data_IF_272232455456
#
_entry.id   IF_272232455456
#
_cell.length_a   1.000
_cell.length_b   1.000
_cell.length_c   1.000
_cell.angle_alpha   90.00
_cell.angle_beta   90.00
_cell.angle_gamma   90.00
#
_symmetry.space_group_name_H-M   'P 1'
#
loop_
_entity.id
_entity.type
_entity.pdbx_description
1 polymer ?
#
# COMPACT_ATOMS: atom_id res chain seq x y z
N UNK A 1 22.65 23.96 -21.93
CA UNK A 1 22.49 22.66 -21.54
C UNK A 1 20.94 22.65 -20.45
N UNK A 2 19.75 22.51 -21.26
CA UNK A 2 18.65 21.97 -20.49
C UNK A 2 19.28 21.05 -19.46
N UNK A 3 18.95 21.22 -17.96
CA UNK A 3 19.20 20.11 -17.24
C UNK A 3 17.99 19.02 -17.47
N UNK A 4 17.95 18.22 -17.98
CA UNK A 4 17.17 17.21 -18.48
C UNK A 4 16.92 16.42 -17.26
N UNK A 5 15.35 16.74 -17.14
CA UNK A 5 14.15 16.06 -16.20
C UNK A 5 14.78 15.05 -16.37
N UNK A 6 15.25 14.53 -14.82
CA UNK A 6 15.58 12.66 -14.46
C UNK A 6 14.39 12.26 -14.37
N UNK A 7 14.36 11.25 -15.32
CA UNK A 7 12.95 9.98 -15.35
C UNK A 7 12.62 9.97 -14.14
N UNK A 8 11.48 9.67 -13.71
CA UNK A 8 10.80 9.68 -12.31
C UNK A 8 10.47 7.92 -12.25
N UNK A 9 10.99 7.35 -11.76
CA UNK A 9 11.04 6.02 -11.48
C UNK A 9 10.42 5.28 -10.46
N UNK A 10 9.25 5.32 -10.20
CA UNK A 10 8.35 4.78 -9.19
C UNK A 10 8.70 3.43 -8.80
N UNK A 11 9.37 3.23 -7.14
CA UNK A 11 9.04 2.26 -7.04
C UNK A 11 7.49 1.91 -6.09
N UNK A 12 6.91 0.95 -6.36
CA UNK A 12 5.44 0.64 -5.59
C UNK A 12 5.49 -0.35 -4.44
N UNK A 13 5.19 0.02 -3.35
CA UNK A 13 5.12 -1.29 -2.36
C UNK A 13 3.73 -1.78 -1.71
N UNK A 14 3.48 -2.95 -2.14
CA UNK A 14 2.05 -3.07 -1.71
C UNK A 14 2.13 -3.15 -0.22
N UNK A 15 0.44 -3.88 0.12
CA UNK A 15 -0.11 -3.39 1.56
C UNK A 15 0.73 -4.86 2.30
N UNK A 16 1.57 -3.92 3.11
CA UNK A 16 1.85 -4.77 4.46
C UNK A 16 1.85 -5.72 5.97
N UNK A 17 0.61 -4.67 5.93
CA UNK A 17 -0.05 -5.50 7.51
C UNK A 17 0.97 -5.91 8.58
N UNK A 18 1.93 -5.07 8.55
CA UNK A 18 2.28 -5.35 10.10
C UNK A 18 2.37 -5.48 11.01
N UNK A 19 2.17 -6.58 12.37
CA UNK A 19 3.50 -7.19 12.11
C UNK A 19 3.63 -8.41 11.27
N UNK A 20 2.53 -8.78 10.35
CA UNK A 20 2.46 -10.30 9.56
C UNK A 20 2.91 -9.91 8.42
N UNK A 21 3.66 -8.88 7.84
CA UNK A 21 4.92 -8.45 6.71
C UNK A 21 5.18 -9.95 6.56
N UNK A 22 5.39 -10.46 4.86
CA UNK A 22 6.33 -11.46 4.52
C UNK A 22 7.51 -11.54 4.98
N UNK A 23 8.36 -12.38 5.45
CA UNK A 23 9.99 -12.32 5.95
C UNK A 23 10.74 -11.13 5.32
N UNK A 24 10.43 -12.23 3.59
CA UNK A 24 11.41 -11.51 2.61
C UNK A 24 11.06 -10.43 1.77
N UNK A 25 9.89 -9.60 1.57
CA UNK A 25 9.51 -9.24 1.24
C UNK A 25 10.36 -7.43 1.00
N UNK A 26 10.91 -7.24 2.26
CA UNK A 26 11.46 -6.20 2.11
C UNK A 26 13.42 -6.59 1.22
N UNK A 27 13.83 -7.24 1.42
CA UNK A 27 14.71 -7.48 0.79
C UNK A 27 14.83 -7.66 -0.68
N UNK A 28 13.16 -7.93 -1.42
CA UNK A 28 12.46 -8.00 -2.37
C UNK A 28 12.34 -6.97 -3.07
N UNK A 29 12.15 -5.97 -2.32
CA UNK A 29 11.57 -4.04 -2.73
C UNK A 29 12.74 -3.81 -2.84
N UNK A 30 14.03 -4.24 -2.25
CA UNK A 30 15.21 -3.63 -1.83
C UNK A 30 15.61 -3.84 -3.80
N UNK A 31 15.35 -5.29 -3.64
CA UNK A 31 16.15 -6.03 -5.15
C UNK A 31 15.38 -5.00 -6.40
N UNK A 32 13.86 -5.26 -6.26
CA UNK A 32 13.85 -4.11 -7.19
C UNK A 32 13.95 -2.53 -7.42
N UNK A 33 14.00 -1.97 -6.31
CA UNK A 33 14.59 -0.49 -6.22
C UNK A 33 16.13 -0.29 -6.96
N UNK A 34 16.73 -1.71 -6.69
CA UNK A 34 18.44 -1.83 -7.19
C UNK A 34 18.15 -2.02 -8.70
N UNK A 35 16.94 -3.05 -9.48
CA UNK A 35 17.20 -3.69 -10.57
C UNK A 35 16.35 -2.03 -11.61
N UNK A 36 15.58 -1.58 -10.89
CA UNK A 36 14.97 -0.34 -12.03
C UNK A 36 15.66 0.71 -11.64
N UNK A 37 16.56 1.33 -10.45
CA UNK A 37 17.07 2.33 -9.92
C UNK A 37 15.99 3.79 -9.70
N UNK A 38 15.20 2.47 -9.12
CA UNK A 38 13.87 3.84 -8.90
C UNK A 38 14.04 4.65 -7.87
N UNK A 39 13.99 5.94 -8.21
CA UNK A 39 14.06 7.36 -7.46
C UNK A 39 12.79 7.93 -6.62
N UNK A 40 11.82 7.51 -6.54
CA UNK A 40 10.72 7.75 -5.66
C UNK A 40 10.18 5.97 -5.38
N UNK A 41 9.67 6.51 -4.20
CA UNK A 41 8.91 5.15 -3.45
C UNK A 41 7.54 5.66 -3.00
N UNK A 42 6.78 4.84 -3.59
CA UNK A 42 4.82 4.77 -2.69
C UNK A 42 4.86 3.36 -1.85
N UNK A 43 4.43 3.60 -0.94
CA UNK A 43 3.77 2.42 -0.09
C UNK A 43 2.35 3.03 -0.20
N UNK A 44 1.61 1.66 -0.70
CA UNK A 44 -0.07 1.97 -1.24
C UNK A 44 -1.27 1.90 -0.14
N UNK A 45 -0.34 1.90 0.99
CA UNK A 45 -1.52 1.71 1.80
C UNK A 45 -1.26 0.67 2.81
N UNK A 46 -2.10 0.32 4.14
CA UNK A 46 -2.67 -0.85 5.31
C UNK A 46 -0.98 -0.91 5.94
N UNK A 47 -0.03 -0.23 6.43
CA UNK A 47 1.17 -0.14 6.92
C UNK A 47 0.97 -1.07 7.86
N UNK A 48 -0.04 -1.03 8.71
CA UNK A 48 -0.22 -1.74 10.10
C UNK A 48 -1.66 -2.12 10.00
N UNK A 49 -1.53 -3.55 10.32
CA UNK A 49 -2.91 -4.64 10.37
C UNK A 49 -4.20 -3.80 11.03
N UNK A 50 -3.82 -3.46 12.46
CA UNK A 50 -4.77 -3.02 13.53
C UNK A 50 -5.57 -4.20 13.35
N UNK A 51 -5.61 -5.27 13.93
CA UNK A 51 -6.67 -6.85 13.89
C UNK A 51 -7.07 -6.39 14.89
N UNK A 52 -6.35 -6.43 15.92
CA UNK A 52 -7.21 -5.97 17.19
C UNK A 52 -7.77 -4.98 17.89
N UNK A 53 -7.84 -4.41 16.79
CA UNK A 53 -9.47 -2.89 16.98
C UNK A 53 -9.84 -3.21 15.29
N UNK A 54 -10.11 -4.29 14.92
CA UNK A 54 -11.19 -4.01 13.67
C UNK A 54 -12.14 -4.49 14.06
N UNK A 55 -13.64 -4.37 13.38
CA UNK A 55 -14.72 -4.29 13.39
C UNK A 55 -15.25 -5.68 13.49
N UNK A 56 -14.07 -6.78 12.66
CA UNK A 56 -14.87 -8.54 12.77
C UNK A 56 -14.67 -8.94 14.26
N UNK A 57 -14.92 -10.10 14.14
CA UNK A 57 -14.53 -11.16 15.37
C UNK A 57 -13.30 -11.12 15.92
N UNK A 58 -13.27 -11.13 17.03
CA UNK A 58 -11.73 -11.00 17.40
C UNK A 58 -11.14 -12.43 18.02
N UNK A 59 -10.19 -12.88 16.99
CA UNK A 59 -9.54 -14.45 17.51
C UNK A 59 -8.69 -14.19 19.19
N UNK A 60 -9.34 -15.31 20.49
CA UNK A 60 -8.60 -14.32 21.30
C UNK A 60 -7.32 -14.74 21.63
N UNK A 61 -6.62 -15.57 20.72
CA UNK A 61 -5.36 -15.87 20.64
C UNK A 61 -4.63 -14.94 20.14
N UNK A 62 -4.93 -13.45 19.80
CA UNK A 62 -4.10 -12.67 19.22
C UNK A 62 -4.06 -12.16 20.21
N UNK A 63 -2.34 -11.26 20.06
CA UNK A 63 -2.32 -10.26 21.17
C UNK A 63 -3.34 -8.72 20.91
N UNK A 64 -3.11 -8.48 22.01
CA UNK A 64 -3.96 -7.20 22.49
C UNK A 64 -3.57 -5.75 21.58
N UNK A 65 -4.13 -4.51 21.62
CA UNK A 65 -4.14 -3.87 20.91
C UNK A 65 -2.71 -2.88 20.79
N UNK A 66 -2.32 -2.92 22.07
CA UNK A 66 -0.84 -2.44 22.58
C UNK A 66 0.39 -3.10 21.90
N UNK A 67 -0.25 -4.48 22.17
CA UNK A 67 1.34 -5.53 21.80
C UNK A 67 1.10 -5.72 20.00
N UNK A 68 -0.15 -5.38 19.51
CA UNK A 68 0.32 -5.79 18.02
C UNK A 68 1.08 -4.34 17.95
N UNK A 69 0.31 -3.64 18.19
CA UNK A 69 0.81 -2.16 17.84
C UNK A 69 2.29 -1.91 18.12
N UNK A 70 3.13 -2.48 19.40
CA UNK A 70 4.67 -2.70 19.39
C UNK A 70 5.19 -3.28 18.32
N UNK A 71 4.63 -4.72 18.38
CA UNK A 71 5.49 -5.62 17.32
C UNK A 71 5.48 -4.89 15.81
N UNK A 72 3.81 -4.23 15.47
CA UNK A 72 4.41 -3.80 13.89
C UNK A 72 5.16 -2.59 14.35
N UNK A 73 5.40 -1.51 15.36
CA UNK A 73 6.45 -0.41 14.81
C UNK A 73 7.56 -1.09 14.96
N UNK A 74 8.05 -2.35 15.11
CA UNK A 74 9.53 -2.65 14.78
C UNK A 74 9.74 -3.07 13.14
N UNK A 75 8.66 -3.61 12.80
CA UNK A 75 8.81 -3.77 11.53
C UNK A 75 8.89 -2.47 10.80
N UNK A 76 7.69 -1.45 10.62
CA UNK A 76 7.70 -0.31 10.19
C UNK A 76 9.22 0.59 10.28
N UNK A 77 9.93 -0.37 11.47
CA UNK A 77 10.80 0.58 11.32
C UNK A 77 11.97 0.34 10.21
N UNK A 78 12.42 -1.20 9.74
CA UNK A 78 12.77 -1.46 8.67
C UNK A 78 12.70 -1.06 7.68
N UNK A 79 11.32 -0.89 7.50
CA UNK A 79 10.74 -0.31 6.14
C UNK A 79 11.35 1.39 6.20
N UNK A 80 10.90 1.96 7.23
CA UNK A 80 11.70 3.25 6.90
C UNK A 80 13.36 3.54 6.96
N UNK A 81 13.85 2.50 7.72
CA UNK A 81 15.28 2.38 7.60
C UNK A 81 15.38 2.73 6.01
N UNK A 82 14.87 1.39 5.16
CA UNK A 82 15.18 0.70 3.66
C UNK A 82 14.69 2.01 2.57
N UNK A 83 13.62 2.99 2.90
CA UNK A 83 12.91 4.07 1.74
C UNK A 83 12.57 5.01 3.18
N UNK A 84 13.63 5.66 3.58
CA UNK A 84 13.27 6.74 4.43
C UNK A 84 12.31 8.04 3.78
N UNK A 85 12.64 8.22 2.29
CA UNK A 85 11.89 9.21 1.88
C UNK A 85 10.98 8.96 0.96
N UNK A 86 9.41 8.33 1.46
CA UNK A 86 8.67 7.68 1.03
C UNK A 86 7.24 8.43 0.98
N UNK A 87 6.42 7.96 -0.12
CA UNK A 87 4.97 9.05 0.15
C UNK A 87 4.07 7.71 0.56
N UNK A 88 3.01 7.58 1.72
CA UNK A 88 2.43 6.52 2.13
C UNK A 88 0.86 7.38 1.63
N UNK A 89 0.10 6.40 0.73
CA UNK A 89 -0.93 6.56 0.79
C UNK A 89 -1.57 5.69 1.93
N UNK A 90 -2.92 6.30 2.76
CA UNK A 90 -3.66 6.12 3.32
C UNK A 90 -4.39 5.19 3.39
N UNK A 91 -4.28 3.41 4.14
CA UNK A 91 -4.59 2.88 3.93
C UNK A 91 -6.23 2.81 4.77
N UNK A 92 -6.97 1.78 4.28
CA UNK A 92 -8.57 1.33 5.69
C UNK A 92 -7.75 0.92 6.73
N UNK A 93 -6.83 -0.06 6.61
CA UNK A 93 -6.45 -0.41 8.16
C UNK A 93 -5.66 0.41 8.84
N UNK A 94 -4.68 1.57 8.41
CA UNK A 94 -4.04 2.74 8.76
C UNK A 94 -4.94 3.75 9.43
N UNK A 95 -6.56 3.82 8.68
CA UNK A 95 -7.87 4.95 8.44
C UNK A 95 -8.36 4.34 9.66
N UNK A 96 -7.56 3.24 10.26
CA UNK A 96 -8.73 2.33 11.60
C UNK A 96 -8.85 2.92 13.10
N UNK A 97 -7.68 3.66 13.53
CA UNK A 97 -7.63 4.22 14.64
C UNK A 97 -8.93 5.59 14.65
N UNK A 98 -8.32 6.34 13.63
CA UNK A 98 -9.38 7.72 12.97
C UNK A 98 -10.63 7.49 13.25
N UNK A 99 -11.21 5.97 12.52
CA UNK A 99 -12.68 5.81 11.87
C UNK A 99 -13.17 5.55 13.42
N UNK A 100 -12.54 4.68 14.57
CA UNK A 100 -13.08 4.61 15.09
C UNK A 100 -13.42 5.72 16.40
N UNK A 101 -12.13 6.78 16.23
CA UNK A 101 -12.03 7.68 17.42
C UNK A 101 -13.44 8.72 16.89
N UNK A 102 -13.81 8.94 15.16
CA UNK A 102 -14.83 9.59 14.64
C UNK A 102 -16.12 8.91 15.38
N UNK A 103 -15.85 7.67 15.07
CA UNK A 103 -17.25 7.00 15.70
C UNK A 103 -17.92 7.32 17.16
N UNK A 104 -16.69 7.62 17.93
CA UNK A 104 -16.85 7.82 19.42
C UNK A 104 -17.03 9.12 19.43
N UNK A 105 -17.21 10.32 18.77
CA UNK A 105 -17.55 11.45 18.69
C UNK A 105 -15.71 12.24 19.34
N UNK A 106 -14.76 11.65 19.14
CA UNK A 106 -13.23 11.84 19.38
C UNK A 106 -12.66 13.14 18.47
N UNK A 107 -12.72 13.81 18.56
CA UNK A 107 -12.05 15.33 18.02
C UNK A 107 -10.77 14.48 17.42
N UNK A 108 -10.46 14.74 15.78
CA UNK A 108 -9.26 14.43 15.30
C UNK A 108 -7.43 15.54 15.43
N UNK A 109 -7.84 16.25 16.09
CA UNK A 109 -7.19 17.29 17.07
C UNK A 109 -6.55 16.59 18.25
N UNK A 110 -7.27 15.83 19.11
CA UNK A 110 -6.62 14.76 20.11
C UNK A 110 -5.54 13.56 19.52
N UNK A 111 -5.80 13.20 18.01
CA UNK A 111 -4.64 12.18 17.80
C UNK A 111 -3.59 12.51 17.25
N UNK A 112 -2.74 11.51 17.40
CA UNK A 112 -1.24 12.01 16.55
C UNK A 112 -1.54 12.03 15.05
N UNK A 113 -0.87 12.73 14.57
CA UNK A 113 -0.32 12.41 12.71
C UNK A 113 0.20 10.81 12.63
N UNK A 114 -0.35 10.36 11.66
CA UNK A 114 0.20 9.22 10.94
C UNK A 114 1.85 9.42 11.30
N UNK A 115 2.61 10.04 10.67
CA UNK A 115 3.89 10.03 11.13
C UNK A 115 4.29 10.00 12.40
N UNK A 116 3.54 10.84 13.21
CA UNK A 116 3.77 10.48 14.59
C UNK A 116 3.51 9.38 15.54
N UNK A 117 2.35 8.89 14.84
CA UNK A 117 1.84 7.41 14.96
C UNK A 117 2.67 6.75 15.22
N UNK A 118 3.26 6.48 13.70
CA UNK A 118 4.16 5.26 13.34
C UNK A 118 6.01 5.66 13.50
N UNK A 119 5.90 6.84 13.90
CA UNK A 119 7.47 7.33 13.95
C UNK A 119 8.29 7.35 12.45
N UNK A 120 7.67 7.78 11.61
CA UNK A 120 8.22 8.44 10.30
C UNK A 120 8.27 9.72 9.77
N UNK A 121 8.70 10.05 10.35
CA UNK A 121 8.41 11.49 10.57
C UNK A 121 9.08 12.18 8.97
N UNK A 122 9.59 11.55 7.89
CA UNK A 122 10.37 12.27 6.56
C UNK A 122 9.05 11.23 5.76
N UNK A 123 8.29 10.49 6.15
CA UNK A 123 6.89 9.85 5.26
C UNK A 123 6.00 10.95 4.87
N UNK A 124 5.91 11.26 3.69
CA UNK A 124 4.71 11.98 3.04
C UNK A 124 3.23 11.50 3.00
N UNK A 125 2.25 10.96 4.35
CA UNK A 125 1.02 10.41 4.40
C UNK A 125 -0.34 11.44 3.75
N UNK A 126 -0.23 11.02 2.69
CA UNK A 126 -1.82 11.35 2.00
C UNK A 126 -3.17 10.57 1.48
N UNK A 127 -3.94 10.66 1.19
CA UNK A 127 -4.92 9.59 1.01
C UNK A 127 -4.81 9.13 -0.65
N UNK A 128 -4.02 10.27 -1.29
CA UNK A 128 -3.85 9.83 -3.04
C UNK A 128 -2.75 11.10 -3.29
N UNK A 129 -1.96 10.46 -4.42
CA UNK A 129 -0.98 11.41 -4.93
C UNK A 129 -0.99 10.86 -6.09
N UNK A 130 -0.76 11.87 -7.08
CA UNK A 130 -0.25 11.47 -8.60
C UNK A 130 1.34 12.42 -9.17
N UNK A 131 2.09 11.32 -9.64
CA UNK A 131 3.22 11.73 -9.91
C UNK A 131 3.06 11.07 -11.40
N UNK A 132 3.33 12.60 -12.22
CA UNK A 132 3.54 12.24 -13.97
C UNK A 132 2.43 11.35 -14.40
N UNK A 133 1.45 12.25 -13.86
CA UNK A 133 -0.34 11.77 -14.48
C UNK A 133 -0.32 10.22 -14.01
N UNK A 134 -0.27 9.64 -12.87
CA UNK A 134 -0.13 8.55 -12.68
C UNK A 134 -0.91 8.73 -11.19
N UNK A 135 -2.07 8.38 -10.84
CA UNK A 135 -2.67 8.82 -9.69
C UNK A 135 -2.37 7.10 -8.88
N UNK A 136 -1.84 7.29 -7.79
CA UNK A 136 -1.75 6.36 -6.18
C UNK A 136 -2.83 6.50 -5.33
N UNK A 137 -3.45 5.41 -5.02
CA UNK A 137 -4.03 5.31 -3.90
C UNK A 137 -4.39 4.08 -3.55
N UNK A 138 -4.85 3.63 -2.25
CA UNK A 138 -4.80 2.42 -1.55
C UNK A 138 -5.99 1.56 -2.18
N UNK A 139 -7.21 2.16 -2.80
CA UNK A 139 -8.38 1.26 -3.38
C UNK A 139 -9.32 0.87 -2.94
N UNK A 140 -9.53 1.08 -1.88
CA UNK A 140 -10.88 0.67 -1.12
C UNK A 140 -12.17 1.12 -1.46
N UNK A 141 -11.81 2.11 -1.97
CA UNK A 141 -13.36 2.74 -3.08
C UNK A 141 -13.51 1.88 -4.35
N UNK A 142 -12.81 0.90 -4.41
CA UNK A 142 -13.14 -0.05 -5.75
C UNK A 142 -13.71 -1.35 -5.51
N UNK A 143 -14.01 -2.01 -6.73
CA UNK A 143 -14.16 -3.26 -6.43
C UNK A 143 -14.26 -4.06 -7.70
N UNK A 144 -14.96 -5.26 -7.45
CA UNK A 144 -15.16 -6.24 -8.93
C UNK A 144 -13.63 -7.13 -9.50
N UNK A 145 -13.98 -7.91 -10.44
CA UNK A 145 -12.42 -8.48 -10.63
C UNK A 145 -11.42 -7.41 -11.27
N UNK A 146 -11.61 -6.22 -12.03
CA UNK A 146 -10.53 -5.32 -12.46
C UNK A 146 -10.56 -4.11 -11.33
N UNK A 147 -10.37 -4.11 -10.09
CA UNK A 147 -10.70 -2.72 -9.29
C UNK A 147 -9.85 -1.67 -9.74
N UNK A 148 -8.39 -2.05 -10.27
CA UNK A 148 -7.69 -0.55 -10.67
C UNK A 148 -7.86 -0.15 -11.99
N UNK A 149 -8.80 -1.07 -12.73
CA UNK A 149 -8.53 -0.80 -14.55
C UNK A 149 -10.65 -0.25 -13.73
N UNK A 150 -11.23 -0.31 -13.21
CA UNK A 150 -12.41 0.15 -12.83
C UNK A 150 -11.96 2.23 -12.12
N UNK A 151 -10.80 1.84 -11.43
CA UNK A 151 -10.22 3.52 -10.96
C UNK A 151 -10.07 4.47 -11.93
N UNK A 152 -9.40 3.54 -12.94
CA UNK A 152 -8.49 3.90 -14.36
C UNK A 152 -9.20 4.87 -15.15
N UNK A 153 -10.83 3.99 -15.57
CA UNK A 153 -11.76 4.44 -16.63
C UNK A 153 -12.79 5.63 -16.07
N UNK A 154 -12.52 5.42 -14.50
CA UNK A 154 -13.19 6.77 -13.64
C UNK A 154 -13.00 8.31 -13.90
N UNK A 155 -11.72 7.56 -13.10
CA UNK A 155 -10.62 8.85 -13.23
C UNK A 155 -9.75 9.28 -14.59
N UNK A 156 -9.86 8.67 -15.65
CA UNK A 156 -9.66 9.21 -17.20
C UNK A 156 -8.10 9.00 -16.78
N UNK A 157 -7.62 8.70 -16.01
CA UNK A 157 -6.09 8.46 -16.32
C UNK A 157 -5.58 7.06 -15.66
N UNK A 158 -4.09 6.78 -15.91
CA UNK A 158 -3.73 5.97 -15.15
C UNK A 158 -3.65 6.07 -13.56
N UNK A 159 -3.32 4.90 -12.82
CA UNK A 159 -4.34 4.20 -11.41
C UNK A 159 -3.23 3.00 -10.66
N UNK A 160 -2.44 3.44 -10.22
CA UNK A 160 -2.36 2.19 -9.22
C UNK A 160 -2.77 2.45 -7.51
N UNK A 161 -3.18 0.64 -7.52
CA UNK A 161 -3.71 0.61 -6.29
C UNK A 161 -3.23 -0.39 -5.79
N UNK A 162 -3.28 -0.90 -4.49
CA UNK A 162 -3.52 -1.95 -3.67
C UNK A 162 -4.58 -2.70 -3.13
N UNK A 163 -4.71 -2.89 -1.46
CA UNK A 163 -6.30 -3.59 -1.34
C UNK A 163 -6.39 -4.77 -1.76
N UNK A 164 -6.24 -5.24 -2.73
CA UNK A 164 -7.14 -6.62 -3.56
C UNK A 164 -5.91 -7.20 -3.56
N UNK A 165 -5.21 -8.09 -2.36
CA UNK A 165 -4.67 -8.53 -2.10
C UNK A 165 -4.38 -9.65 -2.79
N UNK A 166 -5.08 -10.63 -3.83
CA UNK A 166 -5.43 -11.43 -4.34
C UNK A 166 -5.19 -11.23 -6.38
N UNK A 167 -5.02 -10.46 -6.05
CA UNK A 167 -4.84 -9.10 -7.73
C UNK A 167 -3.89 -8.44 -7.89
N UNK A 168 -2.59 -8.89 -8.87
CA UNK A 168 -1.76 -8.49 -9.27
C UNK A 168 -1.34 -8.18 -10.94
N UNK A 169 -2.06 -7.47 -11.10
CA UNK A 169 -2.50 -7.31 -12.69
C UNK A 169 -1.99 -6.00 -13.02
N UNK A 170 -2.24 -5.56 -14.41
CA UNK A 170 -1.88 -4.16 -15.31
C UNK A 170 -2.72 -4.53 -16.65
N UNK A 171 -3.81 -3.11 -16.55
CA UNK A 171 -5.32 -4.00 -17.69
C UNK A 171 -5.11 -2.20 -18.32
N UNK A 172 -4.91 -1.77 -19.78
CA UNK A 172 -4.80 -1.05 -20.27
C UNK A 172 -5.54 -0.49 -21.04
N UNK A 173 -6.53 0.49 -21.07
CA UNK A 173 -7.00 1.00 -22.02
C UNK A 173 -6.74 1.72 -23.19
N UNK A 174 -6.72 2.00 -24.17
CA UNK A 174 -6.90 3.00 -25.69
C UNK A 174 -7.93 3.96 -26.07
N UNK A 175 -8.04 5.27 -25.75
CA UNK A 175 -8.63 5.89 -26.74
C UNK A 175 -8.33 6.14 -27.62
N UNK A 176 -9.37 7.14 -28.68
CA UNK A 176 -8.64 7.81 -29.83
C UNK A 176 -7.67 8.44 -29.31
N UNK A 177 -7.09 9.56 -28.17
CA UNK A 177 -5.74 10.37 -28.22
C UNK A 177 -5.50 10.29 -26.83
N UNK A 178 -5.91 9.42 -26.24
CA UNK A 178 -5.69 8.93 -24.80
C UNK A 178 -4.98 7.57 -24.66
N UNK A 179 -4.25 6.91 -23.56
CA UNK A 179 -3.80 5.89 -23.16
C UNK A 179 -3.34 5.54 -21.60
N UNK A 180 -4.19 4.95 -20.70
CA UNK A 180 -3.77 4.53 -19.94
C UNK A 180 -3.56 3.53 -18.91
N UNK A 181 -3.72 3.23 -17.88
CA UNK A 181 -3.79 2.09 -17.28
C UNK A 181 -4.10 2.17 -15.46
N UNK A 182 -4.39 0.73 -15.86
CA UNK A 182 -5.14 0.27 -14.09
C UNK A 182 -3.99 -0.59 -13.81
N UNK A 183 -2.94 -0.71 -12.87
CA UNK A 183 -2.26 -1.65 -11.87
C UNK A 183 -2.85 -2.42 -10.54
N UNK A 184 -3.10 -3.00 -10.09
CA UNK A 184 -2.95 -3.62 -8.77
C UNK A 184 -2.05 -4.24 -8.41
N UNK A 185 -1.42 -3.96 -7.62
CA UNK A 185 0.26 -4.28 -6.69
C UNK A 185 0.33 -5.93 -6.10
N UNK A 186 -0.83 -6.02 -5.32
CA UNK A 186 -0.80 -7.36 -4.44
C UNK A 186 -0.65 -6.79 -3.33
N UNK A 187 0.29 -7.62 -2.94
CA UNK A 187 0.60 -7.30 -1.12
C UNK A 187 1.93 -8.21 -0.61
N UNK A 188 2.28 -7.44 0.53
CA UNK A 188 3.49 -7.80 1.07
C UNK A 188 3.40 -8.65 2.30
N UNK A 189 2.25 -9.68 2.56
CA UNK A 189 1.89 -10.37 3.67
C UNK A 189 1.97 -11.60 3.70
N UNK A 190 2.41 -12.13 4.97
CA UNK A 190 2.68 -14.01 5.52
C UNK A 190 0.88 -14.16 5.43
N UNK A 191 0.68 -14.60 4.57
CA UNK A 191 -0.31 -15.50 4.31
C UNK A 191 -0.63 -16.64 6.04
N UNK A 192 0.46 -16.96 6.50
CA UNK A 192 0.49 -18.10 7.60
C UNK A 192 0.38 -17.37 8.57
N UNK A 193 0.09 -16.42 8.73
CA UNK A 193 0.49 -15.41 10.05
C UNK A 193 -1.22 -15.59 10.52
N UNK A 194 -1.36 -15.73 11.68
CA UNK A 194 -2.53 -15.94 12.38
C UNK A 194 -3.73 -14.86 12.73
N UNK A 195 -3.13 -14.02 12.59
CA UNK A 195 -4.05 -12.82 11.45
C UNK A 195 -5.01 -12.68 10.79
N UNK A 196 -4.53 -13.93 9.53
CA UNK A 196 -5.34 -13.77 8.63
C UNK A 196 -5.88 -15.24 8.72
N UNK A 197 -6.03 -15.61 9.97
CA UNK A 197 -7.13 -16.83 10.24
C UNK A 197 -8.31 -17.00 9.26
N UNK A 198 -8.77 -15.66 9.63
CA UNK A 198 -10.41 -15.71 9.18
C UNK A 198 -10.21 -15.31 7.58
N UNK A 199 -9.04 -15.91 6.87
CA UNK A 199 -9.03 -15.94 5.22
C UNK A 199 -8.57 -17.52 4.84
N UNK A 200 -8.45 -18.17 5.76
CA UNK A 200 -8.07 -19.72 5.68
C UNK A 200 -8.93 -20.46 4.88
N UNK A 201 -10.37 -20.07 4.95
CA UNK A 201 -11.26 -20.42 4.28
C UNK A 201 -11.65 -19.80 2.35
N UNK A 202 -10.75 -18.64 2.57
CA UNK A 202 -11.05 -18.30 1.38
C UNK A 202 -10.24 -18.91 0.35
N UNK A 203 -11.01 -19.04 -0.91
CA UNK A 203 -9.86 -19.97 -1.82
C UNK A 203 -8.82 -19.04 -2.38
N UNK A 204 -9.27 -17.62 -2.65
CA UNK A 204 -7.92 -16.55 -3.15
C UNK A 204 -7.07 -16.24 -1.89
N UNK A 205 -5.88 -15.72 -2.15
CA UNK A 205 -4.48 -15.99 -1.86
C UNK A 205 -4.01 -14.78 -2.00
N UNK A 206 -3.04 -13.85 -1.27
CA UNK A 206 -2.27 -13.07 -2.02
C UNK A 206 -1.16 -13.82 -2.52
N UNK A 207 -1.30 -12.67 -3.08
CA UNK A 207 0.28 -12.39 -4.87
C UNK A 207 1.17 -11.46 -4.20
N UNK A 208 2.22 -12.09 -3.66
CA UNK A 208 3.37 -10.82 -2.97
C UNK A 208 4.06 -10.49 -4.15
N UNK A 209 3.95 -8.98 -4.48
CA UNK A 209 4.60 -8.60 -5.30
C UNK A 209 4.77 -6.96 -5.20
N UNK A 210 5.33 -6.17 -5.98
CA UNK A 210 5.47 -4.58 -5.89
C UNK A 210 5.30 -4.47 -7.77
N UNK A 211 4.74 -3.25 -7.82
CA UNK A 211 4.84 -2.35 -8.87
C UNK A 211 5.96 -1.75 -9.12
N UNK A 212 6.42 -1.17 -10.82
CA UNK A 212 6.97 -0.19 -10.53
C UNK A 212 6.70 0.49 -12.16
N UNK A 213 6.73 1.92 -11.88
CA UNK A 213 6.28 2.63 -12.85
C UNK A 213 7.35 3.90 -13.57
N UNK A 214 7.41 3.66 -14.54
CA UNK A 214 8.54 4.85 -15.57
C UNK A 214 7.72 5.86 -16.30
N UNK A 215 8.06 6.83 -15.96
CA UNK A 215 7.80 8.17 -16.45
C UNK A 215 6.13 8.05 -16.90
N UNK A 216 5.68 7.87 -15.82
CA UNK A 216 4.44 7.66 -15.56
C UNK A 216 3.39 6.83 -17.01
N UNK A 217 4.50 6.17 -17.59
CA UNK A 217 3.55 5.50 -18.67
C UNK A 217 4.25 3.86 -19.01
N UNK A 218 5.08 3.60 -18.55
CA UNK A 218 5.91 2.41 -18.21
C UNK A 218 5.49 1.75 -17.20
N UNK A 219 4.15 1.05 -16.71
CA UNK A 219 4.22 0.36 -15.61
C UNK A 219 5.17 -1.22 -15.64
N UNK A 220 5.18 -1.90 -14.72
CA UNK A 220 5.47 -2.77 -14.43
C UNK A 220 5.56 -4.04 -13.25
N UNK A 221 5.52 -5.19 -13.15
CA UNK A 221 4.42 -5.65 -11.88
C UNK A 221 5.50 -6.94 -11.92
N UNK A 222 6.41 -6.90 -10.69
CA UNK A 222 7.18 -7.93 -10.32
C UNK A 222 6.76 -8.74 -9.15
N UNK A 223 6.52 -10.07 -9.62
CA UNK A 223 6.15 -11.20 -8.09
C UNK A 223 7.26 -11.96 -7.90
N UNK A 224 7.04 -11.98 -6.35
CA UNK A 224 7.77 -12.84 -5.50
C UNK A 224 8.04 -14.18 -5.73
#
# INVERSE_FOLDING_TARGET
>A
MLKGDLEMRTLVIGDLHCPAVHPNYLEFCKAMQKKYKTNNTVFIGDIIDHEAISMHDKNPDLPGPLEEYKAALKEVYWWYKAFPNATVCIGNHDARVHRKSNKHGVPSMYLKSFSELYNTPKWNWVMEVDYDGVLYTHGDGWGGMYPSFNAAKARLQSVVCGHHHSIASINWIKGPNTMYFGMNVGAGIDQSNPVFQYSKAHLKKAIISCGIVIDGKQPYLEIF
#
